data_IF_757056746106
#
_entry.id   IF_757056746106
#
_cell.length_a   1.000
_cell.length_b   1.000
_cell.length_c   1.000
_cell.angle_alpha   90.00
_cell.angle_beta   90.00
_cell.angle_gamma   90.00
#
_symmetry.space_group_name_H-M   'P 1'
#
loop_
_entity.id
_entity.type
_entity.pdbx_description
1 polymer ?
#
# COMPACT_ATOMS: atom_id res chain seq x y z
N UNK A 1 -34.98 -21.63 9.17
CA UNK A 1 -34.21 -21.11 8.23
C UNK A 1 -33.56 -19.44 8.44
N UNK A 2 -32.98 -19.25 9.47
CA UNK A 2 -32.90 -17.98 9.90
C UNK A 2 -32.16 -17.12 8.68
N UNK A 3 -32.41 -16.52 7.74
CA UNK A 3 -31.58 -15.70 6.39
C UNK A 3 -30.54 -14.70 7.82
N UNK A 4 -29.42 -15.07 7.36
CA UNK A 4 -28.40 -14.17 7.39
C UNK A 4 -28.78 -12.66 6.98
N UNK A 5 -29.12 -12.09 7.60
CA UNK A 5 -29.08 -10.77 7.10
C UNK A 5 -27.60 -10.19 7.12
N UNK A 6 -26.67 -10.16 6.03
CA UNK A 6 -25.48 -9.49 5.82
C UNK A 6 -25.69 -7.72 5.28
N UNK A 7 -25.75 -7.47 6.58
CA UNK A 7 -26.11 -5.91 6.56
C UNK A 7 -24.33 -5.83 5.88
N UNK A 8 -24.47 -5.92 4.56
CA UNK A 8 -23.68 -4.67 4.08
C UNK A 8 -23.37 -3.29 4.27
N UNK A 9 -22.71 -2.91 5.32
CA UNK A 9 -22.71 -1.54 5.83
C UNK A 9 -22.05 -0.86 4.59
N UNK A 10 -22.71 0.17 3.76
CA UNK A 10 -21.64 1.15 2.66
C UNK A 10 -20.07 1.27 3.54
N UNK A 11 -19.12 1.05 2.70
CA UNK A 11 -17.38 1.35 3.17
C UNK A 11 -16.74 1.31 1.88
N UNK A 12 -15.63 2.10 2.77
CA UNK A 12 -14.67 1.84 0.90
C UNK A 12 -14.35 0.80 1.46
N UNK A 13 -14.43 0.50 -0.01
CA UNK A 13 -13.27 -0.77 -0.35
C UNK A 13 -11.93 -0.46 -0.52
N UNK A 14 -10.49 -0.82 -0.20
CA UNK A 14 -8.91 -1.20 -0.11
C UNK A 14 -8.87 -2.19 -1.03
N UNK A 15 -8.45 -1.99 -2.60
CA UNK A 15 -7.97 -2.75 -3.17
C UNK A 15 -6.08 -2.85 -2.83
N UNK A 16 -5.53 -4.17 -2.38
CA UNK A 16 -4.14 -4.15 -1.83
C UNK A 16 -2.99 -4.22 -3.02
N UNK A 17 -2.29 -3.29 -3.16
CA UNK A 17 -0.84 -4.10 -4.36
C UNK A 17 -0.74 -5.33 -3.98
N UNK A 18 -1.00 -6.08 -3.39
CA UNK A 18 -0.34 -7.93 -3.05
C UNK A 18 0.59 -7.59 -2.17
N UNK A 19 1.45 -8.84 -2.38
CA UNK A 19 2.03 -8.88 -1.11
C UNK A 19 3.52 -9.21 -2.10
N UNK A 20 4.64 -8.92 -1.29
CA UNK A 20 6.10 -8.58 -1.85
C UNK A 20 6.88 -9.14 -0.74
N UNK A 21 8.12 -9.62 -1.16
CA UNK A 21 9.18 -10.33 -1.08
C UNK A 21 9.97 -9.74 -1.58
N UNK A 22 11.16 -9.17 -0.63
CA UNK A 22 12.17 -8.31 -0.73
C UNK A 22 13.64 -8.67 -0.21
N UNK A 23 14.79 -8.29 -0.96
CA UNK A 23 16.16 -8.79 0.03
C UNK A 23 16.73 -7.84 0.17
N UNK A 24 17.32 -7.58 1.63
CA UNK A 24 17.73 -6.57 1.88
C UNK A 24 18.95 -5.96 1.12
N UNK A 25 18.87 -4.23 0.86
CA UNK A 25 20.01 -4.06 0.15
C UNK A 25 19.80 -4.03 -1.29
N UNK A 26 18.56 -4.38 -1.73
CA UNK A 26 18.13 -4.48 -3.22
C UNK A 26 17.89 -2.89 -3.68
N UNK A 27 18.15 -3.01 -4.68
CA UNK A 27 17.37 -1.36 -5.40
C UNK A 27 15.95 -1.17 -5.45
N UNK A 28 14.98 -0.01 -5.33
CA UNK A 28 13.78 0.62 -5.17
C UNK A 28 13.11 -0.21 -6.01
N UNK A 29 11.87 -1.14 -5.65
CA UNK A 29 11.01 -2.30 -6.57
C UNK A 29 9.49 -1.08 -6.52
N UNK A 30 8.91 -1.38 -7.91
CA UNK A 30 7.79 -0.99 -7.87
C UNK A 30 6.30 -1.52 -7.57
N UNK A 31 5.77 -0.95 -6.26
CA UNK A 31 4.51 -2.07 -6.16
C UNK A 31 3.71 -1.79 -6.89
N UNK A 32 2.60 -2.69 -7.60
CA UNK A 32 1.31 -2.72 -8.07
C UNK A 32 0.39 -1.48 -7.65
N UNK A 33 -0.74 -1.15 -8.23
CA UNK A 33 -1.57 0.22 -7.86
C UNK A 33 -1.95 -0.29 -6.54
N UNK A 34 -2.28 0.85 -5.60
CA UNK A 34 -3.38 0.53 -4.51
C UNK A 34 -4.81 1.56 -5.12
N UNK A 35 -5.88 0.84 -4.56
CA UNK A 35 -7.03 1.63 -5.39
C UNK A 35 -7.92 1.50 -4.29
N UNK A 36 -8.38 2.72 -3.73
CA UNK A 36 -9.21 3.13 -2.60
C UNK A 36 -10.57 3.84 -3.39
N UNK A 37 -11.37 2.66 -3.48
CA UNK A 37 -12.89 3.54 -3.88
C UNK A 37 -14.18 3.45 -2.67
N UNK A 38 -14.92 3.93 -2.99
CA UNK A 38 -16.24 3.84 -2.62
C UNK A 38 -17.14 2.76 -3.33
N UNK A 39 -17.71 2.23 -1.96
CA UNK A 39 -18.77 1.27 -2.19
C UNK A 39 -20.41 1.73 -2.63
N UNK A 40 -20.38 3.05 -1.82
CA UNK A 40 -22.10 3.35 -2.06
C UNK A 40 -21.32 4.93 -2.23
N UNK A 41 -21.88 6.02 -3.03
CA UNK A 41 -21.82 7.16 -2.71
C UNK A 41 -22.16 8.20 -1.07
N UNK A 42 -20.83 8.75 -0.90
CA UNK A 42 -20.67 9.31 0.69
C UNK A 42 -20.02 8.67 1.19
N UNK A 43 -19.63 7.30 0.68
CA UNK A 43 -18.49 6.76 1.52
C UNK A 43 -16.86 7.01 1.89
N UNK A 44 -16.71 8.23 0.92
CA UNK A 44 -15.95 9.06 0.69
C UNK A 44 -16.66 10.60 1.73
N UNK A 45 -16.79 10.63 3.11
CA UNK A 45 -17.43 11.71 3.58
C UNK A 45 -17.05 12.93 4.19
N UNK A 46 -15.83 13.05 3.62
CA UNK A 46 -15.89 14.51 4.16
C UNK A 46 -16.01 15.68 3.62
N UNK A 47 -17.21 15.79 2.26
CA UNK A 47 -18.16 16.49 2.02
C UNK A 47 -17.78 18.41 2.31
N UNK A 48 -16.74 18.75 1.69
CA UNK A 48 -16.10 19.94 2.27
C UNK A 48 -15.02 20.34 0.93
N UNK A 49 -14.77 21.50 0.60
CA UNK A 49 -13.76 21.84 -0.08
C UNK A 49 -12.80 22.42 0.34
N UNK A 50 -12.22 22.11 1.67
CA UNK A 50 -11.15 22.24 1.83
C UNK A 50 -9.87 20.88 1.60
N UNK A 51 -8.81 20.87 1.57
CA UNK A 51 -8.03 19.61 0.84
C UNK A 51 -7.66 18.69 2.45
N UNK A 52 -7.80 17.40 2.54
CA UNK A 52 -7.70 16.12 3.24
C UNK A 52 -6.84 15.57 3.26
N UNK A 53 -6.33 14.90 4.21
CA UNK A 53 -5.11 14.00 4.11
C UNK A 53 -5.61 12.50 4.25
N UNK A 54 -4.51 11.85 3.02
CA UNK A 54 -4.00 10.04 3.83
C UNK A 54 -3.36 9.73 3.63
N UNK A 55 -2.62 9.25 5.35
CA UNK A 55 -1.06 8.85 5.36
C UNK A 55 -1.15 7.49 5.19
N UNK A 56 -0.50 6.96 4.22
CA UNK A 56 0.46 5.57 4.53
C UNK A 56 1.80 5.32 5.39
N UNK A 57 2.14 5.43 6.45
CA UNK A 57 3.28 5.51 6.43
C UNK A 57 3.92 4.57 6.24
N UNK A 58 5.27 4.42 5.92
CA UNK A 58 6.50 3.13 5.83
C UNK A 58 6.19 2.40 6.77
N UNK A 59 6.00 0.65 6.36
CA UNK A 59 5.95 0.08 7.77
C UNK A 59 7.94 -0.36 8.32
N UNK A 60 7.46 -0.82 9.36
CA UNK A 60 8.74 -1.04 9.94
C UNK A 60 9.47 -1.99 8.72
N UNK A 61 11.23 -1.57 8.80
CA UNK A 61 11.96 -2.18 8.04
C UNK A 61 11.98 -1.86 6.69
N UNK A 62 11.21 -0.83 6.06
CA UNK A 62 10.75 -0.34 4.85
C UNK A 62 10.92 1.01 4.82
N UNK A 63 11.19 1.60 3.59
CA UNK A 63 11.05 2.69 3.07
C UNK A 63 10.83 3.03 1.71
N UNK A 64 9.88 4.10 1.45
CA UNK A 64 9.41 4.59 -0.01
C UNK A 64 10.78 4.98 -0.55
N UNK A 65 10.51 5.71 -1.72
CA UNK A 65 11.46 6.68 -2.71
C UNK A 65 10.63 7.66 -2.84
N UNK A 66 12.06 8.59 -2.11
CA UNK A 66 11.08 10.18 -2.32
C UNK A 66 10.95 10.87 -3.41
N UNK A 67 9.23 11.33 -3.92
CA UNK A 67 9.48 12.18 -4.91
C UNK A 67 9.01 10.75 -5.90
N UNK A 68 8.85 9.44 -5.62
CA UNK A 68 8.43 8.59 -6.57
C UNK A 68 7.18 8.34 -6.38
N UNK A 69 5.54 8.35 -7.00
CA UNK A 69 4.96 8.08 -7.04
C UNK A 69 3.73 9.05 -7.69
N UNK A 70 2.41 8.36 -7.89
CA UNK A 70 1.31 9.37 -9.04
C UNK A 70 0.21 8.81 -7.86
N UNK A 71 -0.87 9.90 -8.48
CA UNK A 71 -1.80 9.78 -7.84
C UNK A 71 -3.07 9.62 -9.01
N UNK A 72 -4.06 9.54 -9.09
CA UNK A 72 -5.54 10.01 -9.78
C UNK A 72 -6.81 9.68 -9.16
N UNK A 73 -7.65 10.35 -9.65
CA UNK A 73 -8.85 10.10 -9.37
C UNK A 73 -10.04 9.62 -10.46
N UNK A 74 -11.30 9.00 -9.90
CA UNK A 74 -12.17 8.64 -11.36
C UNK A 74 -13.26 9.13 -9.65
N UNK A 75 -14.82 8.76 -11.04
CA UNK A 75 -15.70 10.15 -10.18
C UNK A 75 -15.82 11.02 -10.49
N UNK A 76 -17.28 11.87 -9.36
CA UNK A 76 -17.37 13.73 -9.83
C UNK A 76 -17.24 14.32 -8.99
N UNK A 77 -16.82 13.80 -7.57
CA UNK A 77 -16.86 14.47 -5.90
C UNK A 77 -15.85 14.83 -5.98
N UNK A 78 -15.04 14.38 -6.28
CA UNK A 78 -12.78 14.85 -6.25
C UNK A 78 -12.35 15.64 -7.26
N UNK A 79 -12.37 17.19 -6.68
CA UNK A 79 -12.22 18.12 -7.35
C UNK A 79 -10.39 18.64 -7.45
N UNK A 80 -9.95 17.88 -6.71
CA UNK A 80 -8.72 18.02 -6.25
C UNK A 80 -7.85 16.90 -5.80
N UNK A 81 -6.71 16.60 -6.25
CA UNK A 81 -5.46 15.34 -5.63
C UNK A 81 -4.35 15.83 -6.09
N UNK A 82 -3.21 15.34 -4.75
CA UNK A 82 -1.56 15.49 -5.05
C UNK A 82 -1.25 14.34 -3.99
N UNK A 83 -0.24 14.42 -4.41
CA UNK A 83 0.47 13.27 -3.64
C UNK A 83 1.97 13.79 -3.12
N UNK A 84 2.45 13.39 -1.90
CA UNK A 84 3.76 13.77 -1.78
C UNK A 84 4.76 12.62 -1.01
N UNK A 85 5.20 12.05 -1.67
CA UNK A 85 6.02 10.36 -1.01
C UNK A 85 7.22 11.21 -0.24
N UNK A 86 7.72 10.91 0.54
CA UNK A 86 8.73 10.70 1.29
C UNK A 86 9.01 9.37 1.94
N UNK A 87 10.39 9.29 2.28
CA UNK A 87 11.12 8.17 2.98
C UNK A 87 10.29 7.75 3.91
N UNK A 88 9.49 8.12 4.94
CA UNK A 88 8.88 7.64 5.63
C UNK A 88 7.33 7.68 5.29
N UNK A 89 6.78 7.96 4.67
CA UNK A 89 5.07 7.87 4.26
C UNK A 89 4.68 8.93 2.87
N UNK A 90 3.80 7.99 2.72
CA UNK A 90 3.05 8.40 1.42
C UNK A 90 1.60 9.59 1.69
N UNK A 91 1.68 10.59 1.63
CA UNK A 91 1.00 11.60 1.83
C UNK A 91 -0.45 12.10 0.57
N UNK A 92 -1.53 11.17 0.34
CA UNK A 92 -2.36 12.12 -0.55
C UNK A 92 -3.10 13.20 -0.07
N UNK A 93 -3.09 14.09 -0.69
CA UNK A 93 -4.27 15.41 -0.36
C UNK A 93 -5.42 15.28 -1.56
N UNK A 94 -6.19 15.61 -1.09
CA UNK A 94 -7.68 15.28 -1.92
C UNK A 94 -8.71 16.35 -1.36
N UNK A 95 -9.21 17.02 -1.98
CA UNK A 95 -10.82 17.19 -1.83
C UNK A 95 -11.68 16.88 -2.35
N UNK A 96 -12.79 16.63 -1.41
CA UNK A 96 -13.92 15.68 -1.94
C UNK A 96 -14.93 16.53 -1.14
N UNK A 97 -15.93 17.38 -2.69
CA UNK A 97 -16.68 18.30 -1.84
C UNK A 97 -18.18 17.72 -1.78
N UNK A 98 -18.46 16.48 -2.15
CA UNK A 98 -19.75 15.84 -1.69
C UNK A 98 -20.50 16.48 -1.89
N UNK A 99 -21.90 15.46 -2.94
CA UNK A 99 -22.68 16.22 -3.61
C UNK A 99 -22.29 16.71 -5.09
N UNK A 100 -21.99 16.38 -6.53
CA UNK A 100 -22.80 16.25 -7.26
C UNK A 100 -22.70 15.02 -8.75
N UNK A 101 -21.96 13.98 -7.98
CA UNK A 101 -21.82 12.69 -8.65
C UNK A 101 -22.74 11.64 -8.71
N UNK A 102 -23.59 10.96 -9.76
CA UNK A 102 -24.17 9.38 -9.04
C UNK A 102 -23.19 8.24 -9.03
N UNK A 103 -22.03 8.34 -9.23
CA UNK A 103 -20.52 7.62 -10.10
C UNK A 103 -19.69 7.58 -8.80
N UNK A 104 -19.40 6.35 -8.53
CA UNK A 104 -18.39 6.36 -7.27
C UNK A 104 -17.17 6.65 -7.70
N UNK A 105 -16.69 7.38 -6.47
CA UNK A 105 -15.23 7.97 -6.38
C UNK A 105 -14.29 6.94 -6.12
N UNK A 106 -13.21 6.69 -6.84
CA UNK A 106 -11.76 6.07 -6.76
C UNK A 106 -10.51 6.86 -6.54
N UNK A 107 -9.91 6.22 -5.66
CA UNK A 107 -8.37 7.01 -5.76
C UNK A 107 -7.45 5.57 -5.89
N UNK A 108 -6.41 6.03 -6.68
CA UNK A 108 -5.37 5.29 -7.40
C UNK A 108 -4.14 5.46 -7.17
N UNK A 109 -3.70 4.94 -6.25
CA UNK A 109 -1.91 5.63 -6.27
C UNK A 109 -1.01 4.42 -6.97
N UNK A 110 -0.12 4.94 -7.39
CA UNK A 110 0.71 4.22 -8.58
C UNK A 110 2.31 4.75 -8.78
N UNK A 111 2.72 3.86 -9.15
CA UNK A 111 4.23 3.54 -9.28
C UNK A 111 5.01 4.28 -7.83
N UNK A 112 4.63 3.98 -6.49
CA UNK A 112 4.88 3.30 -5.54
C UNK A 112 6.53 2.54 -5.15
N UNK A 113 6.99 2.96 -5.11
CA UNK A 113 8.57 2.45 -4.77
C UNK A 113 9.16 2.27 -3.67
N UNK A 114 8.95 0.87 -3.50
CA UNK A 114 9.36 0.25 -1.47
C UNK A 114 11.10 0.02 -1.72
N UNK A 115 11.90 -0.10 -1.24
CA UNK A 115 12.60 -1.19 -0.74
C UNK A 115 13.33 -1.35 1.17
N UNK A 116 13.77 -2.73 1.07
CA UNK A 116 13.77 -3.06 2.55
C UNK A 116 14.96 -1.94 3.00
N UNK A 117 14.93 -1.78 4.64
CA UNK A 117 16.21 -1.05 5.24
C UNK A 117 16.69 -2.51 5.93
N UNK A 118 16.12 -3.27 6.39
CA UNK A 118 16.30 -4.34 7.90
C UNK A 118 15.43 -5.88 7.03
N UNK A 119 16.08 -7.07 8.14
CA UNK A 119 15.35 -8.51 7.78
C UNK A 119 14.07 -7.96 8.42
N UNK A 120 12.54 -8.22 8.18
CA UNK A 120 11.30 -8.24 8.67
C UNK A 120 11.43 -9.68 9.45
N UNK A 121 10.89 -9.55 10.61
CA UNK A 121 10.59 -10.85 11.69
C UNK A 121 9.60 -11.26 10.82
N UNK A 122 8.68 -11.01 9.76
CA UNK A 122 8.08 -11.62 9.34
C UNK A 122 6.72 -10.82 8.00
N UNK A 123 6.08 -10.94 7.77
CA UNK A 123 4.68 -10.09 6.87
C UNK A 123 4.75 -8.94 7.53
N UNK A 124 4.53 -7.79 7.21
CA UNK A 124 4.17 -6.80 7.89
C UNK A 124 3.10 -5.45 6.82
N UNK A 125 1.83 -4.89 6.99
CA UNK A 125 0.81 -4.38 6.32
C UNK A 125 1.16 -2.98 6.28
N UNK A 126 1.12 -2.54 4.49
CA UNK A 126 0.91 -1.22 4.76
C UNK A 126 -0.20 -0.29 5.15
N UNK A 127 -0.46 0.02 5.99
CA UNK A 127 -1.76 0.27 6.57
C UNK A 127 -2.08 1.99 6.52
N UNK A 128 -3.03 2.20 7.14
CA UNK A 128 -3.68 4.00 6.43
C UNK A 128 -2.68 4.36 8.19
N UNK A 129 -2.16 5.32 8.79
CA UNK A 129 -1.41 5.84 10.02
C UNK A 129 -2.29 6.95 10.19
N UNK A 130 -2.82 7.38 9.27
CA UNK A 130 -2.99 9.09 9.36
C UNK A 130 -3.74 9.78 8.88
N UNK A 131 -3.87 11.13 8.36
CA UNK A 131 -4.75 12.48 8.11
C UNK A 131 -5.87 12.58 8.37
N UNK A 132 -6.61 13.43 7.72
CA UNK A 132 -7.69 14.48 7.95
C UNK A 132 -8.97 13.52 7.34
N UNK A 133 -8.66 12.74 6.35
CA UNK A 133 -9.68 12.33 4.81
C UNK A 133 -10.70 11.47 6.31
N UNK A 134 -12.39 11.41 6.17
CA UNK A 134 -13.55 11.07 6.52
C UNK A 134 -13.64 9.53 5.16
N UNK A 135 -13.43 8.41 5.72
CA UNK A 135 -13.57 7.69 4.93
C UNK A 135 -14.56 6.33 5.70
N UNK A 136 -15.27 6.29 5.37
CA UNK A 136 -16.50 5.04 6.09
C UNK A 136 -15.62 3.91 5.67
N UNK A 137 -15.66 2.79 7.01
CA UNK A 137 -15.21 1.62 6.71
C UNK A 137 -13.18 1.49 6.55
N UNK A 138 -12.90 3.15 6.45
CA UNK A 138 -11.27 2.92 6.26
C UNK A 138 -10.49 4.06 6.81
N UNK A 139 -11.14 4.18 8.45
CA UNK A 139 -10.39 5.01 9.17
C UNK A 139 -9.24 4.37 9.58
N UNK A 140 -8.40 5.25 10.52
CA UNK A 140 -7.59 4.43 11.08
C UNK A 140 -7.31 3.35 11.74
N UNK A 141 -8.06 3.46 12.42
CA UNK A 141 -8.48 2.17 13.20
C UNK A 141 -9.32 0.89 12.66
N UNK A 142 -9.36 0.90 11.40
CA UNK A 142 -9.81 0.03 10.43
C UNK A 142 -8.73 -1.40 10.05
N UNK A 143 -7.64 -0.34 9.89
CA UNK A 143 -6.59 -1.43 9.66
C UNK A 143 -6.64 -1.70 8.31
N UNK A 144 -7.21 -1.31 7.69
CA UNK A 144 -7.54 -2.30 6.01
C UNK A 144 -5.93 -1.69 5.54
N UNK A 145 -5.72 -3.36 4.71
CA UNK A 145 -4.40 -3.90 4.07
C UNK A 145 -4.23 -2.78 2.94
N UNK A 146 -2.89 -2.23 2.44
CA UNK A 146 -2.73 -1.49 1.13
C UNK A 146 -1.63 -2.27 0.56
N UNK A 147 -0.75 -3.36 1.13
CA UNK A 147 0.04 -4.08 0.52
C UNK A 147 0.75 -4.68 1.55
N UNK A 148 1.19 -6.10 1.30
CA UNK A 148 1.91 -6.55 2.21
C UNK A 148 3.62 -6.76 2.09
N UNK A 149 4.66 -6.39 3.10
CA UNK A 149 6.20 -6.85 2.56
C UNK A 149 6.38 -7.44 3.69
N UNK A 150 7.23 -7.93 3.10
CA UNK A 150 8.47 -8.72 3.46
C UNK A 150 9.75 -9.08 3.18
N UNK A 151 10.63 -8.62 4.26
CA UNK A 151 12.19 -8.81 3.83
C UNK A 151 12.98 -10.16 4.14
N UNK A 152 14.04 -10.32 3.30
CA UNK A 152 15.39 -11.78 3.89
C UNK A 152 16.51 -11.00 3.55
N UNK A 153 17.49 -11.62 4.51
CA UNK A 153 18.89 -11.30 4.38
C UNK A 153 18.79 -12.41 3.49
N UNK A 154 20.10 -12.04 2.52
CA UNK A 154 20.98 -12.98 1.53
C UNK A 154 21.29 -13.80 2.36
N UNK A 155 21.12 -15.39 2.39
CA UNK A 155 21.88 -16.32 2.58
C UNK A 155 23.69 -16.25 2.53
N UNK A 156 24.34 -16.39 4.05
CA UNK A 156 25.44 -16.75 4.17
C UNK A 156 26.21 -17.98 3.76
N UNK A 157 27.03 -18.26 2.87
CA UNK A 157 27.45 -19.60 2.69
C UNK A 157 28.51 -20.03 4.05
N UNK A 158 28.16 -21.39 4.17
CA UNK A 158 28.31 -21.83 5.23
C UNK A 158 28.02 -22.06 6.65
N UNK A 159 26.59 -21.91 6.75
CA UNK A 159 25.99 -21.65 7.54
C UNK A 159 25.04 -22.87 7.39
N UNK A 160 25.02 -23.42 9.05
CA UNK A 160 24.35 -24.66 9.18
C UNK A 160 23.00 -25.25 9.41
N UNK A 161 22.29 -23.98 9.10
CA UNK A 161 21.07 -23.79 9.26
C UNK A 161 20.23 -23.72 7.99
N UNK A 162 18.81 -24.28 8.00
CA UNK A 162 17.76 -23.91 6.87
C UNK A 162 17.63 -22.40 6.78
N UNK A 163 17.93 -21.84 5.70
CA UNK A 163 17.53 -20.63 5.29
C UNK A 163 16.63 -20.00 4.46
N UNK A 164 15.76 -19.39 4.66
CA UNK A 164 14.57 -19.44 3.25
C UNK A 164 15.53 -17.82 2.95
N UNK A 165 16.06 -18.57 1.39
CA UNK A 165 16.79 -17.59 0.26
C UNK A 165 15.84 -16.72 -0.15
N UNK A 166 16.55 -15.12 -0.07
CA UNK A 166 16.01 -14.23 -0.50
C UNK A 166 15.57 -14.10 -1.78
N UNK A 167 14.87 -14.24 -2.79
CA UNK A 167 14.61 -14.52 -4.19
C UNK A 167 13.80 -13.80 -5.05
N UNK A 168 14.01 -12.20 -5.59
CA UNK A 168 13.47 -11.80 -6.35
C UNK A 168 13.11 -12.40 -8.19
N UNK A 169 14.07 -13.14 -8.57
CA UNK A 169 13.63 -13.65 -9.50
C UNK A 169 13.19 -14.92 -9.59
N UNK A 170 12.49 -15.01 -11.01
CA UNK A 170 11.20 -16.34 -11.45
C UNK A 170 12.68 -17.70 -11.50
N UNK A 171 14.02 -17.74 -11.54
CA UNK A 171 14.53 -18.87 -11.82
C UNK A 171 16.10 -18.54 -10.70
N UNK A 172 15.99 -19.25 -9.84
CA UNK A 172 16.86 -19.45 -9.41
C UNK A 172 18.35 -20.36 -9.68
N UNK A 173 19.16 -19.93 -10.42
CA UNK A 173 20.48 -20.59 -10.27
C UNK A 173 21.02 -20.97 -9.17
N UNK A 174 20.15 -21.97 -8.50
CA UNK A 174 21.26 -23.06 -7.23
C UNK A 174 22.48 -23.35 -7.72
N UNK A 175 23.41 -23.17 -8.61
CA UNK A 175 24.40 -23.92 -8.82
C UNK A 175 25.62 -22.66 -9.27
N UNK A 176 24.81 -21.26 -9.53
CA UNK A 176 26.12 -20.30 -9.53
C UNK A 176 25.72 -19.62 -8.84
N UNK A 177 25.23 -19.56 -7.69
CA UNK A 177 24.83 -19.16 -6.27
C UNK A 177 25.59 -20.04 -5.26
N UNK A 178 26.07 -21.30 -5.63
CA UNK A 178 26.91 -22.35 -4.81
C UNK A 178 28.57 -22.26 -5.14
N UNK A 179 28.33 -22.40 -6.63
CA UNK A 179 29.95 -21.80 -7.11
C UNK A 179 30.62 -20.81 -7.24
N UNK A 180 30.35 -20.17 -6.47
CA UNK A 180 31.17 -18.52 -6.53
C UNK A 180 31.77 -17.28 -7.49
N UNK A 181 31.13 -18.24 -8.70
CA UNK A 181 31.68 -17.45 -10.56
C UNK A 181 30.75 -16.25 -10.56
N UNK A 182 31.55 -15.09 -10.13
CA UNK A 182 30.40 -13.87 -11.03
C UNK A 182 31.43 -13.80 -11.83
#
# INVERSE_FOLDING_TARGET
MLAANSNSFAQVNVTSAGNYNFCINDAYTVISNIVISETASGDFADNSTSPKTYILAAPSNFQFDPDFGSVSNSGDDITFIDIAVQTNQIRVIYVDEGNNGTQLESITISDIRVKPINTATGPIDLVRTGGTANQLGNAIADIQEHATFQSFAAPVAGTAENTTICQTETAYDLFNALSGEQ
#
